data_IF_423576623868
#
_entry.id   IF_423576623868
#
_cell.length_a   1.000
_cell.length_b   1.000
_cell.length_c   1.000
_cell.angle_alpha   90.00
_cell.angle_beta   90.00
_cell.angle_gamma   90.00
#
_symmetry.space_group_name_H-M   'P 1'
#
loop_
_entity.id
_entity.type
_entity.pdbx_description
1 polymer ?
#
# COMPACT_ATOMS: atom_id res chain seq x y z
N UNK A 1 37.89 -24.21 24.04
CA UNK A 1 38.66 -23.87 25.39
C UNK A 1 37.68 -22.77 26.52
N UNK A 2 36.83 -23.70 26.81
CA UNK A 2 36.13 -23.55 28.40
C UNK A 2 35.98 -24.95 28.93
N UNK A 3 36.36 -25.91 28.66
CA UNK A 3 36.15 -27.44 29.29
C UNK A 3 36.97 -27.35 30.09
N UNK A 4 38.13 -27.13 30.31
CA UNK A 4 39.12 -27.62 31.25
C UNK A 4 39.35 -27.19 32.84
N UNK A 5 38.71 -26.56 33.25
CA UNK A 5 38.36 -25.70 34.51
C UNK A 5 38.11 -26.32 35.56
N UNK A 6 37.43 -27.55 35.26
CA UNK A 6 36.34 -28.22 36.34
C UNK A 6 36.42 -29.10 37.24
N UNK A 7 37.58 -29.64 36.65
CA UNK A 7 38.38 -31.74 37.16
C UNK A 7 39.36 -31.55 38.41
N UNK A 8 39.35 -30.34 38.70
CA UNK A 8 40.01 -30.49 40.58
C UNK A 8 39.55 -29.94 41.50
N UNK A 9 38.92 -30.21 42.41
CA UNK A 9 38.84 -30.84 43.93
C UNK A 9 37.75 -31.30 44.10
N UNK A 10 37.67 -32.67 44.61
CA UNK A 10 36.92 -33.34 44.93
C UNK A 10 38.13 -34.39 45.79
N UNK A 11 38.60 -34.60 46.78
CA UNK A 11 39.26 -34.83 47.44
C UNK A 11 38.37 -35.85 48.80
N UNK A 12 37.93 -37.29 48.75
CA UNK A 12 37.30 -37.70 49.34
C UNK A 12 37.46 -37.86 50.82
N UNK A 13 36.90 -37.86 51.85
CA UNK A 13 37.43 -38.04 52.99
C UNK A 13 36.31 -38.86 53.63
N UNK A 14 36.82 -39.98 54.26
CA UNK A 14 36.11 -41.06 54.93
C UNK A 14 35.22 -40.73 56.37
N UNK A 15 34.26 -41.54 56.34
CA UNK A 15 33.47 -41.06 57.30
C UNK A 15 33.44 -42.09 58.52
N UNK A 16 34.21 -41.63 59.37
CA UNK A 16 34.17 -41.76 61.17
C UNK A 16 34.15 -40.52 61.97
N UNK A 17 32.89 -39.79 62.10
CA UNK A 17 33.18 -39.92 64.06
C UNK A 17 31.42 -39.69 63.92
N UNK A 18 30.78 -39.80 65.51
CA UNK A 18 29.65 -39.72 65.75
C UNK A 18 29.36 -38.43 66.20
N UNK A 19 28.11 -38.65 66.58
CA UNK A 19 26.88 -37.62 67.51
C UNK A 19 26.53 -36.64 66.79
N UNK A 20 25.05 -36.44 66.93
CA UNK A 20 24.38 -35.35 66.81
C UNK A 20 22.94 -35.11 66.52
N UNK A 21 21.86 -35.75 66.59
CA UNK A 21 20.43 -35.86 65.89
C UNK A 21 20.22 -34.30 66.16
N UNK A 22 20.35 -33.79 64.54
CA UNK A 22 19.81 -32.74 64.52
C UNK A 22 18.47 -33.11 64.32
N UNK A 23 17.24 -32.36 64.81
CA UNK A 23 15.82 -32.98 64.63
C UNK A 23 15.30 -32.28 63.26
N UNK A 24 14.43 -32.81 62.54
CA UNK A 24 14.27 -32.48 61.53
C UNK A 24 13.04 -31.77 61.33
N UNK A 25 13.06 -30.91 62.26
CA UNK A 25 12.62 -29.53 62.16
C UNK A 25 13.24 -28.10 61.63
N UNK A 26 14.50 -28.04 61.38
CA UNK A 26 15.68 -27.47 61.46
C UNK A 26 15.68 -27.68 60.22
N UNK A 27 15.78 -29.11 59.36
CA UNK A 27 15.74 -29.32 58.17
C UNK A 27 14.78 -28.59 57.37
N UNK A 28 13.63 -28.87 57.71
CA UNK A 28 12.15 -28.60 56.83
C UNK A 28 12.43 -26.80 56.51
N UNK A 29 12.69 -26.08 57.51
CA UNK A 29 12.38 -24.57 57.61
C UNK A 29 13.92 -23.85 56.26
N UNK A 30 14.93 -24.71 56.47
CA UNK A 30 15.78 -24.71 55.58
C UNK A 30 15.50 -24.71 54.08
N UNK A 31 14.67 -25.71 53.50
CA UNK A 31 14.14 -26.58 52.48
C UNK A 31 12.53 -25.15 52.17
N UNK A 32 11.95 -24.73 53.41
CA UNK A 32 10.82 -23.73 52.89
C UNK A 32 11.08 -22.21 52.97
N UNK A 33 12.71 -22.09 53.33
CA UNK A 33 13.16 -21.35 53.59
C UNK A 33 13.97 -20.93 51.38
N UNK A 34 14.24 -21.97 51.49
CA UNK A 34 15.54 -22.13 49.85
C UNK A 34 14.08 -21.75 48.83
N UNK A 35 12.96 -22.49 48.63
CA UNK A 35 11.61 -22.59 48.13
C UNK A 35 11.17 -21.19 48.06
N UNK A 36 11.44 -20.38 49.10
CA UNK A 36 10.80 -19.17 49.00
C UNK A 36 11.62 -18.19 47.99
N UNK A 37 12.83 -18.32 48.23
CA UNK A 37 13.80 -17.89 47.76
C UNK A 37 13.72 -17.60 46.29
N UNK A 38 13.88 -19.20 46.33
CA UNK A 38 13.63 -19.73 44.29
C UNK A 38 12.56 -18.76 43.58
N UNK A 39 11.30 -18.85 44.30
CA UNK A 39 9.71 -18.86 44.19
C UNK A 39 9.85 -16.97 43.56
N UNK A 40 10.52 -16.17 45.03
CA UNK A 40 10.97 -14.63 44.45
C UNK A 40 11.81 -14.65 43.09
N UNK A 41 12.78 -14.88 43.42
CA UNK A 41 13.43 -14.85 42.11
C UNK A 41 13.30 -15.45 41.13
N UNK A 42 12.08 -15.82 40.32
CA UNK A 42 11.57 -16.78 39.53
C UNK A 42 10.62 -15.67 39.16
N UNK A 43 9.60 -14.79 39.66
CA UNK A 43 8.79 -13.54 39.36
C UNK A 43 9.89 -12.19 39.08
N UNK A 44 11.15 -12.35 39.11
CA UNK A 44 11.93 -10.98 39.14
C UNK A 44 12.55 -11.38 37.70
N UNK A 45 12.44 -12.56 36.99
CA UNK A 45 13.21 -12.79 35.79
C UNK A 45 11.81 -12.61 34.32
N UNK A 46 11.00 -11.93 34.75
CA UNK A 46 9.53 -11.50 33.86
C UNK A 46 10.26 -10.22 33.42
N UNK A 47 11.35 -9.87 32.76
CA UNK A 47 12.02 -8.99 32.17
C UNK A 47 10.94 -8.68 31.56
N UNK A 48 10.37 -7.05 31.87
CA UNK A 48 9.41 -6.32 30.53
C UNK A 48 10.02 -6.56 29.39
N UNK A 49 9.90 -7.31 28.33
CA UNK A 49 10.70 -7.43 26.67
C UNK A 49 9.74 -6.16 26.27
N UNK A 50 11.20 -5.38 26.40
CA UNK A 50 11.60 -3.77 25.36
C UNK A 50 10.49 -4.36 24.09
N UNK A 51 9.46 -3.66 23.60
CA UNK A 51 9.17 -3.72 22.66
C UNK A 51 10.02 -3.36 21.84
N UNK A 52 10.60 -4.26 20.92
CA UNK A 52 11.47 -4.28 19.61
C UNK A 52 10.88 -2.86 18.41
N UNK A 53 11.78 -1.98 18.35
CA UNK A 53 11.61 -0.84 17.32
C UNK A 53 11.25 -1.02 16.12
N UNK A 54 10.09 -1.46 15.68
CA UNK A 54 10.08 -1.12 14.42
C UNK A 54 9.56 -0.19 13.48
N UNK A 55 10.31 -0.22 12.38
CA UNK A 55 10.49 1.16 11.13
C UNK A 55 9.94 0.55 10.15
N UNK A 56 8.78 0.66 9.23
CA UNK A 56 8.31 0.41 8.20
C UNK A 56 8.42 1.58 7.00
N UNK A 57 8.82 1.27 6.30
CA UNK A 57 8.88 1.47 4.74
C UNK A 57 7.47 1.86 4.17
N UNK A 58 6.96 2.62 3.69
CA UNK A 58 5.39 2.78 2.61
C UNK A 58 5.62 3.30 1.35
N UNK A 59 5.98 2.14 0.20
CA UNK A 59 6.19 2.69 -0.88
C UNK A 59 4.60 3.43 -1.19
N UNK A 60 5.02 4.44 -2.25
CA UNK A 60 4.12 5.14 -2.48
C UNK A 60 3.96 5.47 -4.30
N UNK A 61 3.69 6.46 -4.92
CA UNK A 61 4.31 6.72 -6.42
C UNK A 61 5.10 7.87 -6.78
N UNK A 62 4.90 8.72 -8.13
CA UNK A 62 5.45 10.19 -8.45
C UNK A 62 4.42 11.44 -7.61
N UNK A 63 5.72 12.10 -7.33
CA UNK A 63 5.07 13.37 -6.06
C UNK A 63 4.46 13.98 -6.61
N UNK A 64 3.86 14.28 -7.77
CA UNK A 64 2.84 14.91 -8.45
C UNK A 64 1.57 14.12 -8.25
N UNK A 65 1.33 12.89 -7.97
CA UNK A 65 -0.10 11.99 -7.85
C UNK A 65 -0.48 12.12 -6.81
N UNK A 66 -1.01 11.36 -6.53
CA UNK A 66 -2.15 11.25 -5.06
C UNK A 66 -1.16 10.37 -3.80
N UNK A 67 -0.46 9.60 -3.83
CA UNK A 67 -0.11 8.51 -3.91
C UNK A 67 0.58 8.87 -2.36
N UNK A 68 1.85 9.91 -3.06
CA UNK A 68 2.68 10.33 -2.05
C UNK A 68 2.72 11.38 -1.08
N UNK A 69 1.40 12.02 -0.89
CA UNK A 69 1.07 13.38 -0.33
C UNK A 69 0.58 12.41 0.95
N UNK A 70 -0.22 11.12 0.63
CA UNK A 70 -1.62 10.49 1.43
C UNK A 70 -0.61 9.75 2.17
N UNK A 71 0.48 9.41 1.38
CA UNK A 71 1.41 8.09 1.59
C UNK A 71 2.28 8.57 3.32
N UNK A 72 2.87 10.02 2.74
CA UNK A 72 3.45 10.97 3.77
C UNK A 72 2.66 11.17 5.34
N UNK A 73 1.10 11.57 4.62
CA UNK A 73 0.34 11.61 5.95
C UNK A 73 0.11 10.25 6.81
N UNK A 74 -0.15 9.14 6.01
CA UNK A 74 -0.27 8.48 6.95
C UNK A 74 1.09 7.92 7.86
N UNK A 75 1.95 7.97 7.11
CA UNK A 75 3.39 7.40 7.66
C UNK A 75 3.68 8.35 8.71
N UNK A 76 3.35 9.93 8.81
CA UNK A 76 3.34 10.61 9.90
C UNK A 76 2.05 10.36 10.91
N UNK A 77 0.97 10.09 10.78
CA UNK A 77 -0.06 9.86 11.58
C UNK A 77 0.46 8.46 12.04
N UNK A 78 1.18 7.26 11.65
CA UNK A 78 1.60 6.11 12.39
C UNK A 78 2.56 6.32 13.53
N UNK A 79 3.53 7.23 13.04
CA UNK A 79 4.71 7.96 13.53
C UNK A 79 4.40 8.48 14.95
N UNK A 80 3.31 9.31 14.63
CA UNK A 80 2.85 10.67 15.65
C UNK A 80 2.26 9.94 16.82
N UNK A 81 1.99 8.84 16.37
CA UNK A 81 0.19 7.99 17.57
C UNK A 81 0.80 6.81 17.65
N UNK A 82 1.52 5.88 17.00
CA UNK A 82 2.16 4.73 17.91
C UNK A 82 3.74 4.58 17.82
N UNK A 83 4.49 5.69 17.54
CA UNK A 83 6.05 5.40 17.52
C UNK A 83 6.34 5.39 18.97
N UNK A 84 5.60 6.60 20.05
CA UNK A 84 6.16 7.13 21.46
C UNK A 84 5.72 5.95 22.49
N UNK A 85 4.66 5.29 22.26
CA UNK A 85 4.13 4.13 23.46
C UNK A 85 4.80 2.84 22.46
N UNK A 86 4.47 2.35 22.01
CA UNK A 86 4.06 0.73 20.99
C UNK A 86 5.46 0.65 19.98
N UNK A 87 6.30 1.59 19.64
CA UNK A 87 7.55 1.73 19.07
C UNK A 87 7.60 1.25 17.87
N UNK A 88 6.18 1.41 16.98
CA UNK A 88 6.01 1.63 15.45
C UNK A 88 5.87 2.59 15.01
N UNK A 89 7.26 3.11 14.02
CA UNK A 89 7.18 3.85 13.22
C UNK A 89 7.13 3.85 11.64
N UNK A 90 6.75 5.02 10.91
CA UNK A 90 6.39 4.45 9.58
C UNK A 90 7.06 5.79 8.27
N UNK A 91 7.58 5.55 7.63
CA UNK A 91 8.39 6.43 6.56
C UNK A 91 7.58 6.29 5.50
N UNK A 92 7.31 6.99 4.25
CA UNK A 92 6.49 7.03 3.34
C UNK A 92 8.29 7.40 1.72
N UNK A 93 8.45 6.49 0.87
CA UNK A 93 9.17 6.85 -0.08
C UNK A 93 8.47 6.98 -1.66
N UNK A 94 9.04 7.81 -2.30
CA UNK A 94 8.38 7.82 -3.67
C UNK A 94 9.09 6.44 -4.48
N UNK A 95 7.98 5.94 -5.44
CA UNK A 95 8.43 4.99 -6.14
C UNK A 95 8.22 5.25 -7.95
N UNK A 96 7.80 4.34 -8.50
CA UNK A 96 7.21 4.07 -9.89
C UNK A 96 6.09 4.03 -9.82
N UNK A 97 5.52 3.42 -8.54
CA UNK A 97 3.63 3.04 -8.14
C UNK A 97 3.70 1.41 -8.20
N UNK A 98 1.84 1.23 -8.74
CA UNK A 98 2.42 -0.30 -8.18
C UNK A 98 2.92 -1.38 -8.63
N UNK A 99 3.36 -1.75 -10.02
CA UNK A 99 4.07 -2.30 -10.23
C UNK A 99 5.21 -2.72 -9.37
N UNK A 100 6.46 -1.49 -8.99
CA UNK A 100 7.46 -1.43 -8.50
C UNK A 100 6.94 -1.58 -7.05
N UNK A 101 5.73 -1.24 -6.49
CA UNK A 101 5.56 -1.62 -5.34
C UNK A 101 5.53 -3.27 -4.75
N UNK A 102 4.46 -3.38 -5.38
CA UNK A 102 4.68 -5.30 -5.78
C UNK A 102 5.97 -5.72 -5.58
N UNK A 103 7.44 -5.26 -6.33
CA UNK A 103 8.41 -6.25 -6.35
C UNK A 103 8.74 -5.39 -4.41
N UNK A 104 8.51 -4.55 -4.50
CA UNK A 104 9.64 -3.64 -3.30
C UNK A 104 9.10 -4.62 -2.07
N UNK A 105 7.72 -5.05 -2.03
CA UNK A 105 6.99 -5.71 -0.39
C UNK A 105 7.23 -7.32 -0.84
N UNK A 106 7.62 -7.64 -1.97
CA UNK A 106 7.92 -9.48 -2.30
C UNK A 106 9.32 -9.17 -1.91
N UNK A 107 10.21 -8.15 -1.91
CA UNK A 107 11.74 -8.45 -1.63
C UNK A 107 11.89 -7.94 -0.49
N UNK A 108 11.30 -7.79 0.49
CA UNK A 108 11.22 -7.05 1.88
C UNK A 108 11.43 -5.64 2.07
N UNK A 109 11.73 -5.05 0.72
CA UNK A 109 12.50 -3.74 0.60
C UNK A 109 11.71 -2.26 1.18
N UNK A 110 10.06 -2.74 0.85
CA UNK A 110 8.28 -1.63 1.92
C UNK A 110 8.48 -3.59 2.38
N UNK A 111 7.62 -2.75 3.33
CA UNK A 111 6.33 -3.67 4.47
C UNK A 111 4.94 -3.40 4.16
N UNK A 112 4.89 -1.80 3.20
CA UNK A 112 3.81 -1.58 2.97
C UNK A 112 3.87 -0.81 1.64
N UNK A 113 2.63 -0.71 0.91
CA UNK A 113 2.69 0.12 -0.37
C UNK A 113 1.08 0.14 -0.52
N UNK A 114 0.83 1.49 -1.60
CA UNK A 114 -0.30 1.39 -2.16
C UNK A 114 0.04 1.15 -3.71
N UNK A 115 -1.49 0.11 -3.81
CA UNK A 115 -1.65 -0.32 -5.02
C UNK A 115 -2.61 -0.19 -5.57
N UNK A 116 -3.01 -0.06 -7.22
CA UNK A 116 -4.26 0.06 -7.87
C UNK A 116 -4.58 -1.31 -8.08
N UNK A 117 -6.63 -1.48 -7.92
CA UNK A 117 -7.11 -2.96 -8.08
C UNK A 117 -5.92 -3.97 -9.53
N UNK A 118 -5.56 -3.19 -10.24
CA UNK A 118 -5.39 -4.23 -11.31
C UNK A 118 -3.92 -5.12 -10.67
N UNK A 119 -3.31 -4.10 -10.48
CA UNK A 119 -2.07 -4.67 -9.67
C UNK A 119 -2.31 -5.37 -8.25
N UNK A 120 -3.43 -5.34 -7.40
CA UNK A 120 -3.93 -6.47 -7.11
C UNK A 120 -4.17 -8.02 -7.70
N UNK A 121 -5.12 -7.37 -8.31
CA UNK A 121 -5.30 -8.50 -9.19
C UNK A 121 -4.29 -9.30 -10.21
N UNK A 122 -3.04 -8.83 -10.73
CA UNK A 122 -2.15 -9.10 -11.24
C UNK A 122 -1.07 -10.11 -10.26
N UNK A 123 -1.04 -9.78 -8.89
CA UNK A 123 -0.42 -9.96 -7.67
C UNK A 123 -1.23 -11.55 -7.24
N UNK A 124 -2.83 -11.85 -7.52
CA UNK A 124 -3.67 -12.65 -7.38
C UNK A 124 -3.18 -13.76 -8.29
N UNK A 125 -3.59 -13.37 -9.36
CA UNK A 125 -3.35 -14.36 -10.68
C UNK A 125 -2.09 -14.97 -11.37
N UNK A 126 -0.95 -13.96 -10.55
CA UNK A 126 0.20 -14.02 -11.56
C UNK A 126 0.13 -14.09 -12.95
N UNK A 127 -0.34 -13.19 -13.61
CA UNK A 127 -1.06 -12.46 -14.96
C UNK A 127 -0.12 -11.03 -15.02
N UNK A 128 -0.05 -10.95 -16.44
CA UNK A 128 0.03 -9.36 -16.51
C UNK A 128 1.74 -8.91 -16.52
N UNK A 129 1.65 -8.06 -15.91
CA UNK A 129 3.35 -7.59 -15.76
C UNK A 129 4.08 -8.72 -14.43
N UNK A 130 3.28 -9.14 -13.92
CA UNK A 130 3.62 -10.68 -13.23
C UNK A 130 3.80 -12.02 -13.75
N UNK A 131 3.42 -11.87 -14.98
CA UNK A 131 3.19 -13.61 -15.56
C UNK A 131 4.52 -14.65 -14.97
N UNK A 132 5.40 -13.25 -15.37
CA UNK A 132 7.29 -14.16 -15.14
C UNK A 132 7.62 -15.00 -13.78
N UNK A 133 6.66 -13.84 -12.96
CA UNK A 133 7.00 -14.09 -11.24
C UNK A 133 5.85 -14.71 -10.42
N UNK A 134 4.61 -14.99 -10.80
CA UNK A 134 3.62 -15.84 -10.72
C UNK A 134 2.96 -14.94 -9.54
N UNK A 135 1.92 -15.70 -9.16
CA UNK A 135 0.91 -15.18 -7.96
C UNK A 135 2.27 -14.67 -6.91
N UNK A 136 1.77 -13.53 -6.34
CA UNK A 136 1.97 -13.19 -4.75
C UNK A 136 1.15 -13.67 -3.61
N UNK A 137 1.54 -14.94 -3.37
CA UNK A 137 0.68 -15.34 -2.38
C UNK A 137 0.70 -14.98 -0.51
N UNK A 138 2.03 -14.28 -0.84
CA UNK A 138 2.43 -13.30 0.94
C UNK A 138 1.66 -11.52 0.58
N UNK A 139 1.22 -11.18 -0.81
CA UNK A 139 0.56 -9.79 -0.57
C UNK A 139 -0.49 -10.41 -0.14
N UNK A 140 -1.12 -9.08 1.36
CA UNK A 140 -2.29 -9.04 1.80
C UNK A 140 -2.76 -7.58 1.89
N UNK A 141 -4.31 -7.24 1.69
CA UNK A 141 -4.64 -6.36 1.72
C UNK A 141 -4.62 -5.52 2.94
N UNK A 142 -4.36 -4.34 3.81
CA UNK A 142 -5.29 -3.64 4.95
C UNK A 142 -6.34 -3.10 4.43
N UNK A 143 -6.97 -2.12 3.48
CA UNK A 143 -7.95 -1.30 3.15
C UNK A 143 -7.78 -0.40 1.62
N UNK A 144 -8.87 -0.94 1.34
CA UNK A 144 -9.73 0.32 0.46
C UNK A 144 -9.36 1.72 1.22
N UNK A 145 -8.27 2.19 0.31
CA UNK A 145 -8.20 3.96 0.47
C UNK A 145 -9.15 4.71 -0.43
N UNK A 146 -8.87 5.04 -1.47
CA UNK A 146 -9.55 5.74 -2.83
C UNK A 146 -9.64 5.61 -3.86
N UNK A 147 -11.08 5.84 -4.97
CA UNK A 147 -10.88 5.82 -6.16
C UNK A 147 -9.32 6.05 -7.40
N UNK A 148 -8.97 5.55 -7.88
CA UNK A 148 -7.82 5.50 -9.17
C UNK A 148 -8.66 6.38 -10.52
N UNK A 149 -8.82 7.00 -10.76
CA UNK A 149 -9.41 7.57 -11.37
C UNK A 149 -8.13 7.36 -12.71
N UNK A 150 -8.84 7.48 -13.72
CA UNK A 150 -8.28 7.50 -14.85
C UNK A 150 -8.44 8.50 -15.88
N UNK A 151 -7.71 9.37 -15.93
CA UNK A 151 -6.94 10.52 -16.56
C UNK A 151 -6.28 10.96 -18.08
N UNK A 152 -7.30 11.03 -18.88
CA UNK A 152 -6.29 11.31 -19.97
C UNK A 152 -6.65 12.64 -20.86
N UNK A 153 -5.28 13.37 -20.70
CA UNK A 153 -5.82 14.49 -21.71
C UNK A 153 -4.74 14.59 -22.35
N UNK A 154 -4.56 15.09 -23.79
CA UNK A 154 -4.27 15.24 -24.90
C UNK A 154 -4.18 16.88 -25.61
N UNK A 155 -3.67 16.94 -26.46
CA UNK A 155 -3.09 18.20 -27.38
C UNK A 155 -4.91 19.04 -28.06
N UNK A 156 -5.10 19.90 -27.86
CA UNK A 156 -6.55 20.08 -28.36
C UNK A 156 -6.78 19.86 -29.94
N UNK A 157 -5.22 20.43 -30.51
CA UNK A 157 -5.75 20.24 -31.62
C UNK A 157 -5.55 18.71 -32.36
N UNK A 158 -5.11 17.81 -31.33
CA UNK A 158 -5.47 16.17 -31.87
C UNK A 158 -6.94 15.85 -31.48
N UNK A 159 -7.56 16.85 -30.61
CA UNK A 159 -8.82 16.34 -30.09
C UNK A 159 -10.06 16.31 -31.03
N UNK A 160 -10.57 15.16 -31.64
CA UNK A 160 -11.84 15.47 -32.63
C UNK A 160 -13.35 15.21 -31.99
N UNK A 161 -13.31 13.98 -31.10
CA UNK A 161 -14.40 13.33 -30.66
C UNK A 161 -14.26 14.08 -28.98
N UNK A 162 -13.49 14.46 -28.58
CA UNK A 162 -12.99 14.64 -27.28
C UNK A 162 -13.56 13.21 -25.61
N UNK A 163 -13.44 12.52 -26.87
CA UNK A 163 -13.26 10.96 -25.70
C UNK A 163 -12.00 10.00 -26.28
N UNK A 164 -12.14 9.15 -25.36
CA UNK A 164 -10.93 8.07 -25.35
C UNK A 164 -10.59 7.59 -26.49
N UNK A 165 -11.49 7.17 -27.85
CA UNK A 165 -11.04 7.08 -28.84
C UNK A 165 -10.03 7.69 -29.62
N UNK A 166 -9.79 8.94 -28.98
CA UNK A 166 -9.28 10.06 -30.23
C UNK A 166 -7.57 9.69 -29.83
N UNK A 167 -7.49 9.31 -28.70
CA UNK A 167 -6.06 8.80 -28.22
C UNK A 167 -5.86 7.59 -29.25
N UNK A 168 -6.76 6.23 -29.71
CA UNK A 168 -6.49 5.92 -30.60
C UNK A 168 -6.33 6.46 -32.17
N UNK A 169 -6.29 7.34 -32.47
CA UNK A 169 -5.83 7.89 -33.78
C UNK A 169 -4.20 8.75 -33.17
N UNK A 170 -3.78 8.68 -32.21
CA UNK A 170 -2.42 9.34 -32.36
C UNK A 170 -1.67 7.96 -32.54
N UNK A 171 -1.32 7.15 -33.14
CA UNK A 171 -0.81 5.97 -33.67
C UNK A 171 0.75 6.71 -34.47
N UNK A 172 2.12 6.64 -33.77
CA UNK A 172 3.15 6.74 -33.84
C UNK A 172 3.60 8.55 -33.29
N UNK A 173 2.74 8.90 -32.77
CA UNK A 173 2.98 10.12 -31.83
C UNK A 173 3.67 9.61 -30.45
N UNK A 174 4.69 11.13 -29.66
CA UNK A 174 5.18 10.25 -28.33
C UNK A 174 3.68 10.71 -27.28
N UNK A 175 3.76 9.96 -26.49
CA UNK A 175 2.49 9.52 -25.40
C UNK A 175 3.58 9.30 -23.76
N UNK A 176 3.17 10.21 -23.32
CA UNK A 176 3.32 9.99 -21.68
C UNK A 176 2.42 9.08 -20.83
N UNK A 177 2.13 7.73 -21.00
CA UNK A 177 1.54 7.02 -20.66
C UNK A 177 1.96 6.59 -19.32
N UNK A 178 3.04 7.11 -18.49
CA UNK A 178 3.22 6.50 -17.20
C UNK A 178 5.01 6.20 -17.28
N UNK A 179 5.44 5.88 -15.83
CA UNK A 179 6.91 5.57 -15.67
C UNK A 179 7.01 4.09 -15.94
N UNK A 180 8.01 3.71 -16.66
CA UNK A 180 8.38 1.97 -16.21
C UNK A 180 8.19 1.28 -15.30
N UNK A 181 7.58 0.44 -14.71
CA UNK A 181 7.38 -0.51 -13.29
C UNK A 181 5.92 0.48 -12.79
N UNK A 182 5.23 1.37 -13.40
CA UNK A 182 4.50 1.91 -12.66
C UNK A 182 3.00 1.77 -12.91
N UNK A 183 2.14 1.48 -12.05
CA UNK A 183 0.67 1.09 -12.10
C UNK A 183 0.22 1.98 -13.55
N UNK A 184 0.38 2.68 -13.65
CA UNK A 184 -0.10 3.89 -15.00
C UNK A 184 0.06 3.45 -15.92
N UNK A 185 1.10 2.89 -16.44
CA UNK A 185 1.83 1.93 -17.74
C UNK A 185 1.09 0.61 -18.06
N UNK A 186 1.24 -0.09 -16.57
CA UNK A 186 0.22 -1.21 -16.81
C UNK A 186 -1.14 -0.93 -17.17
N UNK A 187 -1.53 -0.41 -16.17
CA UNK A 187 -3.20 -0.01 -16.56
C UNK A 187 -3.75 0.69 -17.76
N UNK A 188 -2.36 1.61 -18.30
CA UNK A 188 -3.09 2.43 -19.75
C UNK A 188 -2.50 1.35 -20.98
N UNK A 189 -1.50 -0.06 -20.67
CA UNK A 189 -1.62 -1.44 -21.50
C UNK A 189 -3.04 -2.23 -21.34
N UNK A 190 -3.50 -2.40 -20.42
CA UNK A 190 -4.63 -3.15 -20.42
C UNK A 190 -5.84 -2.21 -20.94
N UNK A 191 -6.08 -0.98 -20.53
CA UNK A 191 -7.09 -0.53 -21.26
C UNK A 191 -7.28 0.00 -22.77
N UNK A 192 -5.77 0.05 -23.47
CA UNK A 192 -5.82 0.55 -24.86
C UNK A 192 -5.54 -0.91 -25.49
N UNK A 193 -5.19 -1.87 -24.37
CA UNK A 193 -5.25 -3.58 -25.46
C UNK A 193 -6.52 -3.98 -25.44
N UNK A 194 -7.63 -3.50 -24.24
CA UNK A 194 -9.55 -3.44 -24.33
C UNK A 194 -9.78 -2.78 -25.56
N UNK A 195 -9.47 -1.90 -26.21
CA UNK A 195 -9.59 -1.05 -27.58
C UNK A 195 -9.01 -1.11 -28.25
N UNK A 196 -8.14 -2.07 -28.25
CA UNK A 196 -7.36 -3.05 -29.83
C UNK A 196 -6.03 -2.46 -30.00
N UNK A 197 -5.22 -1.50 -29.19
CA UNK A 197 -4.22 -1.15 -29.30
C UNK A 197 -2.97 -1.38 -28.35
N UNK A 198 -1.92 -2.32 -28.98
CA UNK A 198 -1.00 -2.54 -28.26
C UNK A 198 0.31 -0.97 -27.78
N UNK A 199 0.39 -0.34 -26.70
CA UNK A 199 0.97 1.09 -26.97
C UNK A 199 2.30 1.12 -26.95
N UNK A 200 2.95 -0.06 -26.53
CA UNK A 200 4.47 -0.12 -27.31
C UNK A 200 4.57 -0.36 -28.87
N UNK A 201 3.52 -0.38 -29.39
CA UNK A 201 3.59 -0.67 -30.94
C UNK A 201 2.95 0.51 -31.62
N UNK A 202 2.03 1.31 -31.13
CA UNK A 202 1.31 2.25 -31.28
C UNK A 202 1.98 3.13 -31.10
N UNK A 203 2.83 3.69 -29.99
CA UNK A 203 3.19 4.84 -29.71
C UNK A 203 4.53 5.26 -29.25
N UNK A 204 5.08 6.37 -29.49
CA UNK A 204 6.67 6.40 -28.79
C UNK A 204 6.39 6.61 -27.23
N UNK A 205 6.60 5.92 -26.49
CA UNK A 205 6.41 6.12 -25.07
C UNK A 205 7.69 6.62 -24.33
N UNK A 206 6.91 8.19 -23.76
CA UNK A 206 8.06 8.99 -22.75
C UNK A 206 7.62 8.28 -21.77
N UNK A 207 8.94 7.45 -20.93
CA UNK A 207 8.31 6.60 -19.76
C UNK A 207 8.59 8.12 -18.50
N UNK A 208 7.92 8.77 -18.19
CA UNK A 208 8.02 10.24 -17.42
C UNK A 208 7.00 9.95 -15.83
N UNK A 209 7.02 10.97 -14.87
CA UNK A 209 6.11 11.03 -13.68
C UNK A 209 5.17 11.87 -13.83
N UNK A 210 4.37 12.06 -13.18
CA UNK A 210 2.96 13.14 -13.15
C UNK A 210 3.40 14.42 -13.95
N UNK A 211 4.13 14.55 -13.08
CA UNK A 211 4.46 16.59 -13.43
C UNK A 211 5.28 16.51 -14.98
N UNK A 212 6.72 15.64 -14.79
CA UNK A 212 7.23 15.78 -15.77
C UNK A 212 6.34 15.54 -17.28
N UNK A 213 5.72 14.49 -17.12
CA UNK A 213 4.21 14.29 -18.51
C UNK A 213 3.77 15.28 -18.21
N UNK A 214 3.45 16.28 -17.13
CA UNK A 214 2.06 17.40 -17.88
C UNK A 214 3.29 18.36 -17.90
N UNK A 215 3.94 18.70 -17.76
CA UNK A 215 5.57 19.71 -18.81
C UNK A 215 5.28 19.42 -20.36
N UNK A 216 5.57 17.99 -20.54
CA UNK A 216 6.00 17.97 -21.89
C UNK A 216 4.81 18.15 -22.36
N UNK A 217 3.75 17.61 -21.98
CA UNK A 217 2.47 18.04 -22.73
C UNK A 217 2.58 19.69 -23.20
N UNK A 218 2.55 19.77 -22.24
CA UNK A 218 2.16 21.63 -22.53
C UNK A 218 3.32 22.14 -23.14
N UNK A 219 4.29 21.59 -23.48
CA UNK A 219 5.82 22.08 -24.13
C UNK A 219 5.46 21.34 -25.48
N UNK A 220 4.55 20.64 -25.79
CA UNK A 220 4.66 20.04 -27.42
C UNK A 220 5.36 18.73 -27.55
N UNK A 221 6.10 18.39 -26.21
CA UNK A 221 6.80 17.44 -26.41
C UNK A 221 6.46 16.02 -26.51
N UNK A 222 5.03 15.70 -26.00
CA UNK A 222 4.04 14.67 -26.34
C UNK A 222 2.78 15.33 -26.91
N UNK A 223 1.89 14.38 -27.79
CA UNK A 223 0.63 14.22 -27.93
C UNK A 223 -0.21 14.39 -26.92
N UNK A 224 0.19 13.59 -25.67
CA UNK A 224 -1.07 13.08 -24.85
C UNK A 224 -0.39 12.54 -23.61
N UNK A 225 -1.07 12.54 -22.10
CA UNK A 225 -0.63 11.71 -21.01
C UNK A 225 -2.14 11.44 -20.50
N UNK A 226 -1.56 10.16 -19.67
CA UNK A 226 -2.64 9.46 -19.05
C UNK A 226 -1.83 9.37 -17.24
N UNK A 227 -2.50 10.29 -16.22
CA UNK A 227 -2.72 10.27 -14.70
C UNK A 227 -3.27 9.69 -14.03
N UNK A 228 -3.31 8.23 -14.34
CA UNK A 228 -4.88 7.51 -13.22
C UNK A 228 -3.91 8.01 -12.01
N UNK A 229 -5.20 8.64 -10.73
CA UNK A 229 -5.14 9.32 -9.45
C UNK A 229 -6.13 9.35 -9.12
N UNK A 230 -5.71 9.69 -7.36
CA UNK A 230 -7.61 10.35 -6.54
C UNK A 230 -7.63 11.91 -7.15
N UNK A 231 -8.44 12.30 -7.56
CA UNK A 231 -8.65 13.96 -7.97
C UNK A 231 -9.37 14.73 -6.44
N UNK A 232 -8.76 16.26 -6.82
CA UNK A 232 -7.72 16.60 -7.90
C UNK A 232 -6.11 16.01 -8.00
N UNK A 233 -5.87 15.76 -8.93
CA UNK A 233 -4.72 15.45 -9.11
C UNK A 233 -3.54 16.51 -9.23
N UNK A 234 -2.50 17.12 -8.56
CA UNK A 234 -1.69 17.97 -8.71
C UNK A 234 -1.00 18.17 -9.72
N UNK A 235 -0.86 17.48 -10.53
CA UNK A 235 0.19 17.47 -11.84
C UNK A 235 -1.07 18.14 -13.21
N UNK A 236 -2.48 17.38 -12.65
CA UNK A 236 -3.54 18.22 -13.68
C UNK A 236 -3.82 19.55 -13.61
N UNK A 237 -3.93 19.86 -12.28
CA UNK A 237 -4.06 21.21 -11.61
C UNK A 237 -3.37 22.10 -12.21
N UNK A 238 -1.91 21.62 -11.93
CA UNK A 238 -1.00 22.28 -12.53
C UNK A 238 -1.03 23.00 -14.41
N UNK A 239 -1.27 21.77 -14.94
CA UNK A 239 -1.01 21.45 -16.42
C UNK A 239 -2.19 22.31 -16.88
N UNK A 240 -4.10 22.36 -16.23
CA UNK A 240 -4.83 23.02 -17.31
C UNK A 240 -4.71 24.57 -16.48
N UNK A 241 -4.23 24.68 -15.41
CA UNK A 241 -3.92 26.08 -14.79
C UNK A 241 -3.12 27.21 -16.03
N UNK A 242 -1.92 26.03 -16.09
CA UNK A 242 -0.88 27.23 -17.29
C UNK A 242 -0.96 26.41 -18.82
N UNK A 243 -1.87 25.36 -19.40
CA UNK A 243 -1.88 25.35 -20.82
C UNK A 243 -3.15 25.57 -21.05
N UNK A 244 -4.30 25.86 -20.71
CA UNK A 244 -5.93 26.45 -20.88
C UNK A 244 -6.10 25.48 -21.90
N UNK A 245 -6.96 26.28 -23.06
CA UNK A 245 -7.37 25.42 -23.98
C UNK A 245 -6.60 24.91 -24.86
N UNK A 246 -5.41 24.75 -25.01
CA UNK A 246 -4.08 24.07 -25.68
C UNK A 246 -4.53 22.58 -25.36
N UNK A 247 -4.75 21.70 -24.20
CA UNK A 247 -5.48 20.51 -24.15
C UNK A 247 -6.46 20.48 -23.58
N UNK A 248 -6.71 19.15 -24.15
CA UNK A 248 -8.38 18.60 -23.95
C UNK A 248 -8.69 17.65 -23.02
N UNK A 249 -8.92 17.65 -22.01
CA UNK A 249 -9.57 16.43 -21.32
C UNK A 249 -10.61 15.24 -21.54
N UNK A 250 -9.69 14.13 -22.09
CA UNK A 250 -10.83 13.42 -22.73
C UNK A 250 -11.96 12.63 -21.42
N UNK A 251 -13.51 12.18 -22.45
CA UNK A 251 -14.39 11.73 -21.77
C UNK A 251 -14.20 10.53 -21.72
N UNK A 252 -14.64 9.72 -21.10
CA UNK A 252 -14.88 8.13 -21.33
C UNK A 252 -16.20 7.18 -21.68
N UNK A 253 -16.84 7.16 -22.86
CA UNK A 253 -18.08 6.72 -23.09
C UNK A 253 -18.38 5.53 -22.94
N UNK A 254 -19.39 4.90 -21.81
CA UNK A 254 -20.00 3.41 -21.62
C UNK A 254 -19.07 2.10 -22.67
N UNK A 255 -19.14 2.25 -23.76
CA UNK A 255 -18.70 1.35 -24.75
C UNK A 255 -17.31 1.81 -24.31
N UNK A 256 -16.94 2.70 -24.52
CA UNK A 256 -14.99 2.68 -24.36
C UNK A 256 -14.68 2.18 -23.10
N UNK A 257 -15.56 2.19 -21.68
CA UNK A 257 -15.21 1.53 -20.51
C UNK A 257 -15.65 0.31 -20.66
N UNK A 258 -16.39 -0.58 -20.97
CA UNK A 258 -17.05 -1.65 -21.53
C UNK A 258 -16.18 -2.59 -22.33
N UNK A 259 -15.26 -1.85 -23.49
CA UNK A 259 -14.07 -2.52 -24.11
C UNK A 259 -12.89 -2.93 -23.14
N UNK A 260 -12.90 -1.32 -22.77
CA UNK A 260 -11.11 -1.53 -21.86
C UNK A 260 -10.89 -1.93 -20.46
N UNK A 261 -12.19 -2.35 -20.14
CA UNK A 261 -12.63 -3.10 -18.90
C UNK A 261 -12.30 -4.40 -19.13
N UNK A 262 -12.73 -4.92 -20.82
CA UNK A 262 -12.81 -6.26 -21.15
C UNK A 262 -13.34 -7.49 -20.26
N UNK A 263 -14.60 -7.26 -19.44
CA UNK A 263 -15.08 -8.32 -18.64
C UNK A 263 -14.13 -8.12 -17.35
N UNK A 264 -13.51 -7.36 -16.69
CA UNK A 264 -12.13 -7.85 -15.78
C UNK A 264 -13.73 -7.74 -14.18
N UNK A 265 -14.31 -6.32 -14.35
CA UNK A 265 -15.68 -6.02 -14.03
C UNK A 265 -14.56 -4.76 -12.58
N UNK A 266 -13.25 -4.61 -12.84
CA UNK A 266 -12.43 -3.76 -11.96
C UNK A 266 -12.61 -2.59 -12.15
N UNK A 267 -12.60 -1.79 -13.86
CA UNK A 267 -13.35 -0.06 -13.49
C UNK A 267 -14.86 0.00 -13.51
N UNK A 268 -15.01 0.98 -13.10
CA UNK A 268 -16.44 1.16 -12.68
C UNK A 268 -16.51 3.02 -13.35
N UNK A 269 -17.77 3.50 -13.96
CA UNK A 269 -17.93 4.54 -14.22
C UNK A 269 -17.32 5.45 -12.80
N UNK A 270 -16.73 7.03 -13.66
CA UNK A 270 -16.95 7.94 -12.42
C UNK A 270 -16.85 8.98 -13.08
N UNK A 271 -17.90 10.37 -12.78
CA UNK A 271 -17.59 11.20 -12.62
C UNK A 271 -16.60 12.86 -12.23
N UNK A 272 -15.89 13.43 -13.00
CA UNK A 272 -15.15 14.09 -12.42
C UNK A 272 -15.76 15.39 -12.50
N UNK A 273 -16.54 16.16 -11.46
CA UNK A 273 -17.52 17.14 -11.23
C UNK A 273 -16.82 18.51 -11.91
N UNK A 274 -17.74 19.15 -12.45
CA UNK A 274 -17.81 20.55 -13.07
C UNK A 274 -16.82 20.93 -11.66
N UNK A 275 -15.78 22.28 -12.18
CA UNK A 275 -14.68 22.91 -11.27
C UNK A 275 -14.17 22.23 -10.32
N UNK A 276 -13.73 21.01 -10.62
CA UNK A 276 -12.51 20.21 -9.82
C UNK A 276 -11.62 20.50 -10.33
N UNK A 277 -10.82 21.06 -11.38
CA UNK A 277 -9.63 21.57 -11.98
C UNK A 277 -10.07 23.09 -12.40
N UNK A 278 -8.68 23.74 -12.31
CA UNK A 278 -8.95 25.24 -13.38
C UNK A 278 -9.35 25.48 -14.65
N UNK A 279 -10.19 25.81 -14.98
CA UNK A 279 -10.93 26.04 -16.04
C UNK A 279 -12.03 25.14 -16.61
N UNK A 280 -11.86 24.03 -15.74
CA UNK A 280 -13.01 23.09 -15.87
C UNK A 280 -14.27 23.08 -15.70
N UNK A 281 -15.32 23.83 -16.65
CA UNK A 281 -16.73 24.41 -16.76
C UNK A 281 -17.12 23.10 -16.45
N UNK A 282 -17.45 21.89 -16.92
CA UNK A 282 -18.06 20.73 -17.39
C UNK A 282 -17.99 19.79 -16.62
N UNK A 283 -18.83 18.40 -16.38
CA UNK A 283 -18.65 16.89 -15.75
C UNK A 283 -17.88 16.78 -16.85
N UNK A 284 -16.67 16.04 -16.46
CA UNK A 284 -15.84 14.61 -16.75
C UNK A 284 -16.24 13.50 -16.91
N UNK A 285 -17.01 12.41 -17.89
CA UNK A 285 -17.33 11.43 -17.75
C UNK A 285 -15.67 10.51 -17.78
N UNK A 286 -15.72 9.59 -16.84
CA UNK A 286 -14.37 8.62 -16.68
C UNK A 286 -14.47 7.56 -15.95
N UNK A 287 -13.76 6.93 -15.91
CA UNK A 287 -13.52 5.64 -15.20
C UNK A 287 -12.62 5.51 -13.83
N UNK A 288 -12.92 4.47 -13.12
CA UNK A 288 -11.98 4.09 -11.62
C UNK A 288 -11.82 2.85 -11.12
N UNK A 289 -10.77 2.31 -11.11
CA UNK A 289 -10.52 1.34 -9.62
C UNK A 289 -9.82 1.57 -9.04
N UNK A 290 -10.43 0.62 -7.57
CA UNK A 290 -10.09 0.80 -6.34
C UNK A 290 -8.42 1.14 -6.02
N UNK A 291 -8.10 1.90 -5.10
CA UNK A 291 -6.73 2.03 -4.96
C UNK A 291 -6.66 1.08 -3.18
N UNK A 292 -5.46 0.59 -3.00
CA UNK A 292 -5.86 -0.12 -1.80
C UNK A 292 -4.28 -0.15 -0.92
N UNK A 293 -4.33 -0.07 0.36
CA UNK A 293 -3.22 -0.54 1.22
C UNK A 293 -2.55 -2.09 1.42
N UNK A 294 -1.65 -2.07 0.62
CA UNK A 294 -0.95 -3.86 0.44
C UNK A 294 -0.17 -3.59 1.51
N UNK A 295 -0.14 -4.78 2.24
CA UNK A 295 1.04 -5.47 3.02
C UNK A 295 1.57 -6.64 2.70
N UNK A 296 2.42 -7.28 3.37
CA UNK A 296 3.51 -8.42 3.25
C UNK A 296 2.56 -9.79 4.46
N UNK A 297 2.39 -10.77 3.98
CA UNK A 297 1.30 -11.73 5.16
C UNK A 297 2.84 -12.13 6.70
N UNK A 298 3.60 -12.09 6.40
CA UNK A 298 4.83 -12.02 7.48
C UNK A 298 4.71 -10.94 8.43
N UNK A 299 4.11 -9.56 8.33
CA UNK A 299 3.98 -8.91 9.46
C UNK A 299 3.76 -8.83 11.07
N UNK A 300 4.29 -8.85 12.03
CA UNK A 300 3.60 -8.63 12.76
C UNK A 300 1.63 -8.40 12.91
N UNK A 301 0.84 -9.70 13.36
CA UNK A 301 -0.45 -9.18 13.55
C UNK A 301 -0.78 -7.78 14.32
N UNK A 302 -0.15 -7.59 15.53
CA UNK A 302 -0.96 -6.61 16.50
C UNK A 302 -0.09 -5.28 15.88
N UNK A 303 1.08 -5.24 15.27
CA UNK A 303 1.46 -3.82 14.08
C UNK A 303 0.35 -3.69 13.34
N UNK A 304 -0.11 -4.41 12.24
CA UNK A 304 -1.09 -4.22 11.51
C UNK A 304 -2.34 -3.85 11.39
N UNK A 305 -3.19 -4.43 12.80
CA UNK A 305 -3.89 -4.31 13.54
C UNK A 305 -3.71 -2.88 14.30
N UNK A 306 -2.99 -2.53 14.82
CA UNK A 306 -2.36 -1.14 15.17
C UNK A 306 -2.56 0.04 14.33
N UNK A 307 -2.02 -0.19 13.70
CA UNK A 307 -1.55 0.47 12.25
C UNK A 307 -3.69 1.02 11.56
N UNK A 308 -4.28 -0.28 11.25
CA UNK A 308 -5.27 -0.32 10.60
C UNK A 308 -6.21 0.57 11.42
N UNK A 309 -6.16 0.71 12.85
CA UNK A 309 -6.86 1.17 14.02
C UNK A 309 -6.79 2.16 13.67
N UNK A 310 -5.19 2.63 14.27
CA UNK A 310 -4.75 4.41 14.05
C UNK A 310 -5.53 5.15 12.95
N UNK A 311 -5.61 4.60 11.22
CA UNK A 311 -5.87 4.86 10.33
C UNK A 311 -7.43 5.35 10.54
N UNK A 312 -8.52 4.46 11.14
CA UNK A 312 -9.31 4.44 10.97
C UNK A 312 -10.04 5.40 12.53
N UNK A 313 -9.63 5.62 13.54
CA UNK A 313 -9.31 6.54 14.38
C UNK A 313 -9.17 7.71 14.16
N UNK A 314 -8.81 8.23 12.70
CA UNK A 314 -7.76 9.48 12.56
C UNK A 314 -8.44 9.79 11.50
N UNK A 315 -9.36 9.33 10.81
CA UNK A 315 -9.66 9.79 9.06
C UNK A 315 -10.10 11.22 9.24
N UNK A 316 -10.25 12.15 9.64
CA UNK A 316 -10.42 13.62 9.34
C UNK A 316 -9.13 14.33 9.28
N UNK A 317 -8.09 13.26 10.09
CA UNK A 317 -6.46 13.88 9.52
C UNK A 317 -6.59 13.62 8.33
N UNK A 318 -6.98 12.60 7.83
CA UNK A 318 -6.22 11.84 6.53
C UNK A 318 -7.11 12.72 5.83
N UNK A 319 -8.08 13.10 5.84
CA UNK A 319 -9.14 13.98 4.65
C UNK A 319 -9.25 15.08 4.23
N UNK A 320 -8.44 15.54 5.73
CA UNK A 320 -8.17 16.78 5.51
C UNK A 320 -6.47 17.21 5.05
N UNK A 321 -5.72 16.34 4.35
CA UNK A 321 -4.73 16.16 3.48
C UNK A 321 -5.33 16.32 2.01
N UNK A 322 -5.71 15.33 1.38
CA UNK A 322 -6.43 15.25 0.02
C UNK A 322 -7.87 14.81 -0.25
N UNK A 323 -8.58 15.69 -0.69
CA UNK A 323 -9.94 15.55 -1.17
C UNK A 323 -10.23 13.84 -1.70
N UNK A 324 -9.50 13.22 -2.08
CA UNK A 324 -9.92 11.71 -2.72
C UNK A 324 -9.56 10.87 -1.51
N UNK A 325 -9.37 11.09 0.15
CA UNK A 325 -9.38 10.53 1.06
C UNK A 325 -10.82 10.69 1.67
N UNK A 326 -11.29 11.59 1.42
CA UNK A 326 -12.72 11.72 2.10
C UNK A 326 -13.41 10.01 1.76
N UNK A 327 -13.00 9.32 0.42
CA UNK A 327 -13.77 8.25 0.37
C UNK A 327 -13.47 7.25 1.36
N UNK A 328 -12.56 7.56 1.81
CA UNK A 328 -12.06 6.68 3.62
C UNK A 328 -12.85 6.69 4.06
N UNK A 329 -13.55 5.47 4.81
CA UNK A 329 -15.13 5.16 5.18
C UNK A 329 -14.63 3.70 5.88
N UNK A 330 -15.02 3.65 7.01
CA UNK A 330 -15.09 2.25 7.91
C UNK A 330 -15.98 1.38 7.19
N UNK A 331 -16.78 1.55 6.35
CA UNK A 331 -18.01 0.92 5.56
C UNK A 331 -17.57 0.60 4.17
N UNK A 332 -16.76 1.25 3.71
CA UNK A 332 -15.81 0.65 2.54
C UNK A 332 -14.25 0.55 2.50
N UNK A 333 -14.19 -0.54 3.64
CA UNK A 333 -12.94 -0.13 4.08
C UNK A 333 -11.84 -1.72 3.27
N UNK A 334 -13.11 -2.87 2.94
CA UNK A 334 -13.33 -3.67 2.28
C UNK A 334 -13.42 -4.05 1.07
N UNK A 335 -13.97 -2.79 0.27
CA UNK A 335 -14.99 -2.86 -1.02
C UNK A 335 -13.19 -3.03 -1.68
N UNK A 336 -13.76 -3.77 -2.64
CA UNK A 336 -13.26 -4.25 -4.54
C UNK A 336 -11.60 -4.31 -3.72
N UNK A 337 -11.45 -5.08 -2.68
CA UNK A 337 -10.20 -5.57 -2.43
C UNK A 337 -9.77 -6.59 -3.04
N UNK A 338 -8.33 -6.89 -3.93
CA UNK A 338 -8.16 -8.30 -4.51
C UNK A 338 -7.33 -9.34 -4.08
N UNK A 339 -6.72 -9.23 -2.79
CA UNK A 339 -6.27 -9.97 -2.27
C UNK A 339 -6.96 -10.14 -0.60
N UNK A 340 -6.56 -11.25 -0.20
CA UNK A 340 -7.14 -11.32 1.15
C UNK A 340 -6.16 -11.08 1.97
N UNK A 341 -6.93 -10.25 3.21
CA UNK A 341 -6.48 -9.22 4.24
C UNK A 341 -5.42 -9.41 5.26
N UNK A 342 -4.97 -8.81 5.58
CA UNK A 342 -4.02 -9.22 6.88
C UNK A 342 -4.38 -9.40 8.33
N UNK A 343 -4.18 -10.38 8.62
CA UNK A 343 -4.78 -11.28 9.55
C UNK A 343 -5.22 -9.67 10.67
N UNK A 344 -4.42 -8.82 10.72
CA UNK A 344 -4.07 -7.48 11.75
C UNK A 344 -5.36 -6.95 11.36
N UNK A 345 -5.21 -6.57 10.30
CA UNK A 345 -6.75 -5.77 9.78
C UNK A 345 -8.16 -6.35 9.78
N UNK A 346 -7.82 -7.46 9.50
CA UNK A 346 -9.22 -8.71 9.65
C UNK A 346 -9.92 -8.41 10.99
N UNK A 347 -9.15 -8.69 12.16
CA UNK A 347 -9.32 -8.65 13.71
C UNK A 347 -9.50 -7.46 13.93
N UNK A 348 -9.11 -6.23 13.48
CA UNK A 348 -9.91 -4.77 13.53
C UNK A 348 -10.95 -4.35 13.19
N UNK A 349 -11.85 -5.19 11.72
CA UNK A 349 -12.70 -5.01 10.71
C UNK A 349 -13.69 -5.76 11.18
N UNK A 350 -13.53 -6.83 12.57
CA UNK A 350 -14.43 -7.74 12.95
C UNK A 350 -14.33 -7.10 14.14
N UNK A 351 -13.86 -6.47 15.00
CA UNK A 351 -14.00 -5.66 16.48
C UNK A 351 -14.93 -4.20 15.58
N UNK A 352 -15.14 -3.80 14.85
CA UNK A 352 -15.96 -2.81 14.29
C UNK A 352 -17.25 -3.52 14.12
N UNK A 353 -17.45 -4.86 14.04
CA UNK A 353 -18.66 -5.49 12.94
C UNK A 353 -18.89 -4.96 11.72
N UNK A 354 -17.80 -5.14 11.03
CA UNK A 354 -17.77 -5.68 9.55
C UNK A 354 -17.74 -6.61 9.15
N UNK A 355 -18.61 -6.71 8.19
CA UNK A 355 -18.81 -8.50 7.88
C UNK A 355 -17.83 -8.90 6.82
N UNK A 356 -16.94 -9.56 7.09
CA UNK A 356 -15.85 -10.24 5.64
C UNK A 356 -16.34 -11.09 5.14
N UNK A 357 -16.12 -10.84 3.85
CA UNK A 357 -16.37 -12.18 3.18
C UNK A 357 -15.68 -13.16 2.62
N UNK A 358 -15.66 -14.28 2.64
CA UNK A 358 -14.96 -15.86 3.08
C UNK A 358 -13.74 -15.20 1.95
N UNK A 359 -13.16 -14.93 0.54
CA UNK A 359 -12.98 -14.54 -0.44
C UNK A 359 -11.89 -13.46 0.43
N UNK A 360 -12.11 -12.87 1.33
CA UNK A 360 -11.12 -12.22 1.96
C UNK A 360 -9.95 -12.65 3.12
N UNK A 361 -10.63 -13.43 3.76
CA UNK A 361 -9.97 -14.51 4.72
C UNK A 361 -9.22 -15.16 4.03
N UNK A 362 -7.82 -14.70 4.61
CA UNK A 362 -6.40 -15.83 4.39
C UNK A 362 -6.49 -17.70 5.28
N UNK A 363 -6.16 -17.76 4.16
CA UNK A 363 -6.23 -19.21 4.36
C UNK A 363 -4.76 -19.35 5.38
#
# INVERSE_FOLDING_TARGET
MLWEFLSERLSFRDPHDEGGAKNGRDLMKMFTKAAFAAAVLAVGAMGTAKAEEANYVLSTASTGGTYYPVGVALSTLVKVKLQPKQKIGMSAISSAGSGENVRLIREGEAQFGILQGLFGYYAATGTGPLAEVGPQEHLRSVSMLWQNVEQFIIAADAAESGTLSDVTKLSGASMALGRQNSGTIGSNAALMAGLGIDINEAFDLVYAGYGPSAEALQNGQVKGISTPAGVPTGAVSQLLASAGDSVKFLNVTPEELAAADGGRNLWTPYTIAAGTYPGQTEDIQTMAQPNFLATHADLPEEHVYMITKTMYENLPFLQAIHPATKAMAIEAAIAGLPVPLHPGAQRYYEEVGIEIPARLIAQ
#
